data_IF_674301752678
#
_entry.id   IF_674301752678
#
_cell.length_a   1.000
_cell.length_b   1.000
_cell.length_c   1.000
_cell.angle_alpha   90.00
_cell.angle_beta   90.00
_cell.angle_gamma   90.00
#
_symmetry.space_group_name_H-M   'P 1'
#
loop_
_entity.id
_entity.type
_entity.pdbx_description
1 polymer ?
#
# COMPACT_ATOMS: atom_id res chain seq x y z
N UNK A 1 -17.61 -10.49 -0.35
CA UNK A 1 -17.60 -9.70 -2.00
C UNK A 1 -18.37 -8.58 -1.09
N UNK A 2 -18.46 -6.80 -0.90
CA UNK A 2 -18.92 -6.20 -0.61
C UNK A 2 -18.71 -5.36 -1.64
N UNK A 3 -20.04 -3.91 -1.49
CA UNK A 3 -19.82 -3.10 -2.50
C UNK A 3 -19.04 -2.14 -1.82
N UNK A 4 -17.63 -1.81 -3.05
CA UNK A 4 -16.94 -0.45 -2.31
C UNK A 4 -15.92 -0.55 -3.39
N UNK A 5 -14.97 0.56 -3.52
CA UNK A 5 -14.30 0.94 -4.53
C UNK A 5 -12.51 1.15 -4.22
N UNK A 6 -11.50 0.98 -4.77
CA UNK A 6 -10.19 2.13 -4.73
C UNK A 6 -9.91 3.00 -5.87
N UNK A 7 -9.03 4.08 -5.57
CA UNK A 7 -8.68 4.61 -6.48
C UNK A 7 -7.12 5.52 -6.20
N UNK A 8 -6.41 5.67 -6.61
CA UNK A 8 -4.90 6.30 -6.78
C UNK A 8 -4.42 7.21 -6.33
N UNK A 9 -5.46 7.65 -5.08
CA UNK A 9 -4.77 9.02 -4.47
C UNK A 9 -4.70 8.44 -3.10
N UNK A 10 -3.97 9.21 -2.27
CA UNK A 10 -3.18 8.62 -0.89
C UNK A 10 -3.86 9.81 0.02
N UNK A 11 -3.26 10.11 1.06
CA UNK A 11 -3.24 11.05 1.87
C UNK A 11 -2.74 12.67 1.74
N UNK A 12 -3.16 13.36 2.03
CA UNK A 12 -2.62 14.78 1.28
C UNK A 12 -1.35 14.85 2.45
N UNK A 13 -1.31 14.32 3.42
CA UNK A 13 -0.49 14.70 4.80
C UNK A 13 -0.18 13.40 5.21
N UNK A 14 1.23 13.34 5.76
CA UNK A 14 1.27 12.29 6.61
C UNK A 14 0.89 12.06 7.77
N UNK A 15 0.70 12.77 8.54
CA UNK A 15 -0.33 13.66 9.75
C UNK A 15 -1.70 13.29 10.09
N UNK A 16 -2.31 12.88 9.04
CA UNK A 16 -3.35 12.25 8.95
C UNK A 16 -3.69 10.42 9.43
N UNK A 17 -1.75 10.04 9.55
CA UNK A 17 -1.94 8.31 10.19
C UNK A 17 -2.90 8.44 10.87
N UNK A 18 -3.25 7.20 10.95
CA UNK A 18 -3.44 6.31 12.57
C UNK A 18 -3.02 5.08 12.75
N UNK A 19 -2.87 4.08 11.79
CA UNK A 19 -1.67 3.18 12.15
C UNK A 19 -0.40 3.57 11.35
N UNK A 20 0.43 3.52 12.48
CA UNK A 20 2.05 4.18 12.35
C UNK A 20 2.68 2.78 11.79
N UNK A 21 2.49 1.59 11.87
CA UNK A 21 3.00 0.49 11.72
C UNK A 21 2.51 0.32 10.14
N UNK A 22 1.50 0.38 10.11
CA UNK A 22 1.08 0.22 8.25
C UNK A 22 1.40 1.37 7.76
N UNK A 23 1.33 2.88 8.37
CA UNK A 23 1.10 4.08 7.47
C UNK A 23 0.22 4.18 7.16
N UNK A 24 -0.55 3.87 7.58
CA UNK A 24 -1.89 4.17 7.19
C UNK A 24 -3.20 5.09 8.05
N UNK A 25 -4.37 5.52 7.12
CA UNK A 25 -5.25 5.73 7.85
C UNK A 25 -6.58 5.16 7.52
N UNK A 26 -7.02 4.87 9.06
CA UNK A 26 -8.20 4.08 9.15
C UNK A 26 -9.19 4.78 9.84
N UNK A 27 -10.22 4.80 9.25
CA UNK A 27 -11.20 5.61 8.86
C UNK A 27 -12.60 4.72 9.17
N UNK A 28 -13.03 4.65 10.45
CA UNK A 28 -14.56 3.58 10.70
C UNK A 28 -15.93 4.10 10.95
N UNK A 29 -16.56 3.86 9.85
CA UNK A 29 -18.36 4.38 10.34
C UNK A 29 -17.80 5.94 9.54
N UNK A 30 -16.99 5.91 8.78
CA UNK A 30 -16.79 7.20 8.26
C UNK A 30 -17.86 7.82 6.93
N UNK A 31 -17.93 9.05 7.19
CA UNK A 31 -19.10 10.17 6.46
C UNK A 31 -17.40 10.66 4.93
N UNK A 32 -18.28 10.83 3.70
CA UNK A 32 -17.61 11.14 2.79
C UNK A 32 -17.82 12.26 2.32
N UNK A 33 -17.09 13.23 2.12
CA UNK A 33 -16.96 15.12 1.20
C UNK A 33 -16.74 14.32 -0.63
N UNK A 34 -17.25 14.84 -0.69
CA UNK A 34 -17.26 14.83 -2.59
C UNK A 34 -17.39 16.03 -3.30
N UNK A 35 -16.06 16.89 -3.75
CA UNK A 35 -16.37 17.95 -3.56
C UNK A 35 -15.37 18.48 -5.21
N UNK A 36 -15.82 18.88 -6.00
CA UNK A 36 -15.21 19.09 -7.44
C UNK A 36 -13.87 20.59 -7.43
N UNK A 37 -14.41 20.96 -6.73
CA UNK A 37 -13.08 21.85 -6.15
C UNK A 37 -12.23 22.31 -5.48
N UNK A 38 -11.22 23.23 -5.54
CA UNK A 38 -9.77 23.10 -4.86
C UNK A 38 -10.50 23.50 -3.10
N UNK A 39 -10.06 22.93 -2.54
CA UNK A 39 -9.95 23.94 -0.70
C UNK A 39 -9.22 24.37 -0.60
N UNK A 40 -9.26 25.50 -0.28
CA UNK A 40 -8.02 26.94 0.23
C UNK A 40 -8.62 27.37 1.13
N UNK A 41 -9.62 27.77 1.49
CA UNK A 41 -9.91 28.49 2.74
C UNK A 41 -10.79 27.86 3.46
N UNK A 42 -10.36 27.62 5.51
CA UNK A 42 -11.18 27.16 5.82
C UNK A 42 -12.69 27.60 6.24
N UNK A 43 -13.05 28.96 6.26
CA UNK A 43 -14.29 29.32 6.16
C UNK A 43 -15.71 28.78 5.13
N UNK A 44 -15.53 28.14 4.42
CA UNK A 44 -16.20 27.48 3.65
C UNK A 44 -16.77 26.41 4.10
N UNK A 45 -16.02 25.43 5.05
CA UNK A 45 -15.99 24.54 5.53
C UNK A 45 -16.85 24.21 7.34
N UNK A 46 -15.97 25.24 7.33
CA UNK A 46 -16.66 25.31 9.11
C UNK A 46 -17.57 24.82 9.43
N UNK A 47 -18.68 25.37 8.35
CA UNK A 47 -20.04 24.63 9.21
C UNK A 47 -20.42 23.50 8.56
N UNK A 48 -19.98 22.46 8.01
CA UNK A 48 -19.31 21.13 7.72
C UNK A 48 -18.66 20.30 8.80
N UNK A 49 -17.79 21.30 9.22
CA UNK A 49 -17.05 20.57 10.46
C UNK A 49 -17.33 20.17 11.86
N UNK A 50 -18.21 21.56 12.00
CA UNK A 50 -19.01 21.41 12.88
C UNK A 50 -20.42 20.80 13.31
N UNK A 51 -21.08 20.37 11.98
CA UNK A 51 -22.19 19.20 11.95
C UNK A 51 -21.12 17.80 12.24
N UNK A 52 -20.24 17.12 11.54
CA UNK A 52 -19.49 16.21 11.82
C UNK A 52 -18.92 16.21 12.85
N UNK A 53 -18.51 16.70 13.50
CA UNK A 53 -17.76 16.91 15.13
C UNK A 53 -19.12 16.44 16.15
N UNK A 54 -20.17 17.32 16.05
CA UNK A 54 -21.34 17.18 16.88
C UNK A 54 -21.66 15.59 16.84
N UNK A 55 -21.76 15.21 14.94
CA UNK A 55 -21.76 13.75 14.83
C UNK A 55 -21.16 12.68 15.02
N UNK A 56 -19.61 12.73 15.65
CA UNK A 56 -18.66 12.35 16.52
C UNK A 56 -18.07 11.27 15.47
N UNK A 57 -18.40 11.20 14.08
CA UNK A 57 -17.98 10.45 12.79
C UNK A 57 -16.77 10.64 12.18
N UNK A 58 -16.16 10.26 11.70
CA UNK A 58 -14.74 10.38 10.66
C UNK A 58 -15.45 10.71 9.59
N UNK A 59 -14.01 11.79 8.71
CA UNK A 59 -14.40 12.19 7.66
C UNK A 59 -13.44 12.20 6.84
N UNK A 60 -13.56 11.40 5.44
CA UNK A 60 -12.91 11.75 4.67
C UNK A 60 -13.42 12.77 3.79
N UNK A 61 -12.59 13.36 3.34
CA UNK A 61 -12.89 14.59 2.55
C UNK A 61 -11.90 14.44 0.65
N UNK A 62 -12.71 14.19 -0.24
CA UNK A 62 -12.60 14.44 -1.44
C UNK A 62 -12.09 15.52 -2.13
N UNK A 63 -11.42 16.43 -2.80
CA UNK A 63 -11.74 17.12 -3.40
C UNK A 63 -10.65 17.61 -4.61
N UNK A 64 -10.61 18.63 -5.59
CA UNK A 64 -9.16 18.44 -6.76
C UNK A 64 -8.14 18.91 -6.02
N UNK A 65 -8.18 19.38 -5.05
CA UNK A 65 -6.82 19.61 -3.92
C UNK A 65 -7.39 20.18 -2.31
N UNK A 66 -6.27 20.23 -1.59
CA UNK A 66 -6.59 20.62 -0.46
C UNK A 66 -5.59 21.08 0.56
N UNK A 67 -5.21 22.74 0.26
CA UNK A 67 -4.26 22.94 0.24
C UNK A 67 -4.14 24.18 1.14
N UNK A 68 -2.73 25.12 1.94
CA UNK A 68 -3.24 26.38 2.47
C UNK A 68 -3.12 25.99 3.53
N UNK A 69 -4.16 27.20 4.04
CA UNK A 69 -4.96 27.48 5.60
C UNK A 69 -5.76 25.93 5.81
N UNK A 70 -6.27 25.57 4.92
CA UNK A 70 -7.38 24.44 5.03
C UNK A 70 -6.81 23.34 5.79
N UNK A 71 -5.60 22.65 4.83
CA UNK A 71 -5.16 21.30 5.20
C UNK A 71 -4.17 21.97 6.63
N UNK A 72 -4.02 22.66 6.88
CA UNK A 72 -2.84 22.80 8.03
C UNK A 72 -4.33 22.80 9.35
N UNK A 73 -5.27 23.34 9.00
CA UNK A 73 -6.49 23.86 9.92
C UNK A 73 -7.06 22.32 10.22
N UNK A 74 -7.02 21.09 9.59
CA UNK A 74 -7.52 20.11 9.62
C UNK A 74 -6.44 18.75 10.47
N UNK A 75 -4.77 19.41 9.92
CA UNK A 75 -4.05 18.63 10.83
C UNK A 75 -4.11 18.99 12.06
N UNK A 76 -3.83 19.99 12.14
CA UNK A 76 -3.74 20.35 13.77
C UNK A 76 -4.87 19.92 14.47
N UNK A 77 -6.13 19.95 14.09
CA UNK A 77 -7.80 19.24 14.89
C UNK A 77 -7.62 17.95 14.85
N UNK A 78 -7.15 17.28 13.61
CA UNK A 78 -7.05 15.50 13.82
C UNK A 78 -6.02 15.92 14.99
N UNK A 79 -4.48 16.41 15.13
CA UNK A 79 -3.44 16.13 16.04
C UNK A 79 -3.79 16.54 17.17
N UNK A 80 -5.03 16.97 17.31
CA UNK A 80 -5.50 17.34 18.76
C UNK A 80 -6.93 16.53 19.92
N UNK A 81 -7.07 15.36 18.57
CA UNK A 81 -8.39 14.77 18.68
C UNK A 81 -9.27 15.19 18.52
N UNK A 82 -9.84 16.41 18.27
CA UNK A 82 -11.00 17.33 17.60
C UNK A 82 -12.27 16.55 16.52
N UNK A 83 -11.03 15.95 15.62
CA UNK A 83 -12.00 15.89 14.52
C UNK A 83 -10.58 14.41 13.66
N UNK A 84 -11.67 13.28 13.70
CA UNK A 84 -10.89 12.12 13.01
C UNK A 84 -11.29 12.37 11.59
N UNK A 85 -10.20 12.36 11.18
CA UNK A 85 -10.01 13.45 9.12
C UNK A 85 -9.28 12.57 8.39
N UNK A 86 -8.89 12.50 7.25
CA UNK A 86 -8.27 12.48 6.32
C UNK A 86 -8.81 13.01 5.25
N UNK A 87 -7.92 13.70 4.20
CA UNK A 87 -7.72 14.74 3.12
C UNK A 87 -7.02 13.82 1.87
N UNK A 88 -7.84 13.97 0.71
CA UNK A 88 -7.08 12.96 -0.71
C UNK A 88 -7.82 14.28 -1.75
N UNK A 89 -7.08 13.88 -2.76
CA UNK A 89 -6.81 14.50 -3.66
C UNK A 89 -8.00 13.51 -4.26
N UNK A 90 -8.83 14.03 -5.55
CA UNK A 90 -9.88 13.59 -6.48
C UNK A 90 -9.47 12.86 -7.50
N UNK A 91 -9.66 11.64 -7.99
CA UNK A 91 -9.12 10.66 -8.66
C UNK A 91 -9.32 11.32 -9.90
N UNK A 92 -8.64 11.12 -11.11
CA UNK A 92 -8.94 11.41 -12.52
C UNK A 92 -8.36 13.20 -12.45
N UNK A 93 -8.98 13.51 -13.63
CA UNK A 93 -8.23 14.69 -14.26
C UNK A 93 -9.91 15.52 -15.10
N UNK A 94 -10.19 16.86 -15.41
CA UNK A 94 -10.93 16.77 -16.33
C UNK A 94 -12.45 16.48 -15.70
N UNK A 95 -13.17 16.42 -17.14
CA UNK A 95 -14.43 15.74 -17.08
C UNK A 95 -14.62 13.81 -16.60
N UNK A 96 -12.96 13.49 -17.05
CA UNK A 96 -13.07 12.31 -16.03
C UNK A 96 -12.82 12.52 -14.06
N UNK A 97 -12.72 13.52 -13.70
CA UNK A 97 -12.89 13.76 -12.43
C UNK A 97 -13.92 13.50 -12.03
N UNK A 98 -14.94 15.15 -12.32
CA UNK A 98 -16.34 14.94 -12.53
C UNK A 98 -16.83 13.51 -12.28
N UNK A 99 -16.87 12.87 -13.30
CA UNK A 99 -17.29 11.25 -13.86
C UNK A 99 -16.83 10.09 -12.67
N UNK A 100 -15.71 10.34 -12.03
CA UNK A 100 -15.78 9.51 -10.99
C UNK A 100 -15.80 9.80 -10.14
N UNK A 101 -15.85 11.27 -9.39
CA UNK A 101 -16.56 11.56 -8.49
C UNK A 101 -17.96 11.52 -8.23
N UNK A 102 -18.76 10.92 -9.24
CA UNK A 102 -20.12 11.06 -9.15
C UNK A 102 -19.89 9.20 -8.65
N UNK A 103 -19.16 8.62 -9.36
CA UNK A 103 -18.56 7.46 -9.42
C UNK A 103 -18.70 6.55 -7.65
N UNK A 104 -17.57 7.53 -7.25
CA UNK A 104 -17.73 7.75 -5.38
C UNK A 104 -18.82 8.20 -4.78
N UNK A 105 -19.74 9.11 -5.11
CA UNK A 105 -21.25 9.60 -4.74
C UNK A 105 -22.17 7.86 -4.46
N UNK A 106 -22.05 7.54 -6.21
CA UNK A 106 -23.00 6.73 -6.21
C UNK A 106 -22.11 5.21 -5.53
N UNK A 107 -21.13 5.19 -4.80
CA UNK A 107 -20.91 3.83 -4.21
C UNK A 107 -21.11 4.03 -2.70
N UNK A 108 -21.08 5.67 -2.53
CA UNK A 108 -21.06 5.95 -1.03
C UNK A 108 -22.62 6.20 -0.31
N UNK A 109 -23.63 6.41 -1.60
CA UNK A 109 -25.14 7.07 -1.38
C UNK A 109 -25.19 8.56 -1.37
N UNK A 110 -23.89 9.09 -1.35
CA UNK A 110 -23.30 10.78 -0.90
C UNK A 110 -23.75 11.19 -2.43
N UNK A 111 -23.43 12.69 -2.19
CA UNK A 111 -23.69 13.56 -3.91
C UNK A 111 -22.70 14.55 -4.14
N UNK A 112 -22.18 14.23 -5.44
CA UNK A 112 -20.99 15.03 -5.82
C UNK A 112 -21.44 16.54 -5.74
N UNK A 113 -20.52 16.75 -5.08
CA UNK A 113 -21.08 18.53 -5.17
C UNK A 113 -19.75 19.55 -5.96
N UNK A 114 -20.59 19.23 -7.11
CA UNK A 114 -20.30 20.10 -8.64
C UNK A 114 -20.61 21.66 -8.86
N UNK A 115 -19.47 22.22 -9.31
CA UNK A 115 -19.79 23.61 -9.78
C UNK A 115 -21.58 24.06 -10.09
N UNK A 116 -21.91 23.19 -11.69
CA UNK A 116 -23.38 23.03 -11.76
C UNK A 116 -24.18 23.00 -11.12
N UNK A 117 -24.30 22.34 -10.12
CA UNK A 117 -25.35 22.18 -9.15
C UNK A 117 -25.60 23.65 -8.39
N UNK A 118 -24.43 24.80 -8.48
CA UNK A 118 -24.31 26.13 -7.82
C UNK A 118 -24.83 25.63 -6.57
N UNK A 119 -24.55 24.82 -5.69
CA UNK A 119 -24.30 24.55 -4.71
C UNK A 119 -23.13 24.61 -3.43
N UNK A 120 -23.12 25.89 -2.63
CA UNK A 120 -22.09 26.37 -1.92
C UNK A 120 -22.13 25.35 -0.75
N UNK A 121 -20.53 24.78 -0.43
CA UNK A 121 -19.93 23.86 0.81
C UNK A 121 -20.52 24.29 1.83
N UNK A 122 -20.99 25.67 2.12
CA UNK A 122 -21.63 26.39 3.43
C UNK A 122 -22.43 25.99 3.78
N UNK A 123 -23.62 25.70 2.79
CA UNK A 123 -24.81 24.85 2.93
C UNK A 123 -24.83 23.82 2.28
N UNK A 124 -24.04 23.04 2.26
CA UNK A 124 -23.65 21.07 2.40
C UNK A 124 -24.31 20.55 4.16
N UNK A 125 -25.03 20.06 3.71
CA UNK A 125 -25.81 18.90 5.09
C UNK A 125 -24.81 17.59 5.33
N UNK A 126 -25.51 16.73 6.73
CA UNK A 126 -24.62 15.65 6.77
C UNK A 126 -25.48 14.31 5.63
N UNK A 127 -26.77 15.12 5.59
CA UNK A 127 -27.43 14.45 4.59
C UNK A 127 -26.72 13.83 3.01
N UNK A 128 -26.14 14.79 2.79
CA UNK A 128 -26.06 15.23 1.47
C UNK A 128 -24.31 14.28 1.66
N UNK A 129 -23.36 13.89 2.55
CA UNK A 129 -22.34 13.44 2.23
C UNK A 129 -22.91 11.88 2.59
N UNK A 130 -21.30 11.17 1.01
CA UNK A 130 -21.49 9.83 0.98
C UNK A 130 -21.12 9.16 3.04
N UNK A 131 -21.43 8.02 3.19
CA UNK A 131 -21.50 6.87 4.06
C UNK A 131 -20.43 5.85 3.77
N UNK A 132 -19.20 5.20 4.77
CA UNK A 132 -18.61 3.85 4.20
C UNK A 132 -18.61 3.41 5.86
N UNK A 133 -18.61 2.20 5.91
CA UNK A 133 -18.11 1.10 7.23
C UNK A 133 -16.60 1.79 7.24
N UNK A 134 -15.98 1.42 6.36
CA UNK A 134 -14.33 1.55 6.47
C UNK A 134 -13.97 2.52 5.84
N UNK A 135 -13.01 3.26 5.55
CA UNK A 135 -12.17 3.58 4.80
C UNK A 135 -10.64 4.30 5.08
N UNK A 136 -9.44 3.02 4.35
CA UNK A 136 -8.86 3.32 4.36
C UNK A 136 -7.84 4.04 2.92
N UNK A 137 -7.08 4.68 3.64
CA UNK A 137 -6.27 5.41 3.07
C UNK A 137 -4.44 5.26 3.23
N UNK A 138 -3.73 5.10 2.01
CA UNK A 138 -2.43 4.65 2.36
C UNK A 138 -1.39 5.59 1.79
N UNK A 139 -0.29 5.91 1.31
CA UNK A 139 0.50 6.91 0.82
C UNK A 139 -0.20 7.41 -0.87
N UNK A 140 -0.17 6.20 -1.02
CA UNK A 140 -0.92 6.09 -2.73
C UNK A 140 -2.21 5.95 -3.25
N UNK A 141 -3.08 5.53 -2.46
CA UNK A 141 -4.39 4.82 -2.43
C UNK A 141 -5.31 4.82 -1.61
N UNK A 142 -6.85 5.21 -1.86
CA UNK A 142 -7.75 5.29 -0.68
C UNK A 142 -8.53 4.17 -1.14
N UNK A 143 -9.33 3.28 -0.14
CA UNK A 143 -10.23 2.40 -0.45
C UNK A 143 -11.37 2.81 0.27
N UNK A 144 -12.72 2.41 -0.01
CA UNK A 144 -13.50 2.84 0.44
C UNK A 144 -14.55 1.08 0.63
N UNK A 145 -14.68 0.59 1.68
CA UNK A 145 -15.08 -0.44 1.79
C UNK A 145 -16.46 -0.69 2.57
N UNK A 146 -17.38 -1.09 1.90
CA UNK A 146 -18.99 -1.24 2.04
C UNK A 146 -20.02 0.20 2.31
N UNK A 147 -19.94 0.68 1.19
CA UNK A 147 -20.06 1.68 0.93
C UNK A 147 -21.64 2.27 0.80
N UNK A 148 -22.86 2.83 1.32
CA UNK A 148 -23.83 2.91 1.52
C UNK A 148 -25.01 3.02 0.34
N UNK A 149 -24.33 3.09 -0.38
CA UNK A 149 -24.90 3.84 -1.78
C UNK A 149 -26.20 2.47 -1.71
N UNK A 150 -26.93 2.85 -3.35
CA UNK A 150 -27.98 1.84 -3.65
C UNK A 150 -27.23 0.57 -4.87
N UNK A 151 -27.51 -0.28 -4.49
CA UNK A 151 -27.36 -1.01 -5.32
C UNK A 151 -27.58 -1.28 -6.72
N UNK A 152 -29.12 -0.78 -6.86
CA UNK A 152 -29.83 -0.40 -8.24
C UNK A 152 -29.36 0.59 -8.71
N UNK A 153 -28.92 1.84 -8.37
CA UNK A 153 -27.91 3.17 -8.71
C UNK A 153 -26.68 2.69 -9.26
N UNK A 154 -25.47 1.63 -8.20
CA UNK A 154 -24.25 1.19 -8.70
C UNK A 154 -24.68 0.05 -9.83
N UNK A 155 -25.82 -0.59 -9.84
CA UNK A 155 -26.03 -1.16 -11.41
C UNK A 155 -26.08 -1.02 -12.45
N UNK A 156 -26.98 0.14 -12.23
CA UNK A 156 -27.68 1.52 -13.30
C UNK A 156 -25.90 2.37 -13.71
N UNK A 157 -25.04 2.62 -12.45
CA UNK A 157 -23.84 3.79 -12.80
C UNK A 157 -22.79 2.38 -13.96
N UNK A 158 -22.90 1.25 -13.79
CA UNK A 158 -22.12 -0.23 -14.07
C UNK A 158 -22.83 -0.37 -16.21
N UNK A 159 -23.99 -0.28 -15.91
CA UNK A 159 -24.57 -0.31 -17.13
C UNK A 159 -24.77 0.79 -18.33
N UNK A 160 -24.19 1.97 -17.53
CA UNK A 160 -24.18 3.39 -18.48
C UNK A 160 -22.96 3.40 -18.70
N UNK A 161 -21.77 3.12 -18.08
CA UNK A 161 -20.00 2.89 -18.36
C UNK A 161 -20.26 1.98 -19.59
N UNK A 162 -20.71 0.64 -19.20
CA UNK A 162 -20.86 -0.31 -20.61
C UNK A 162 -21.09 0.44 -21.83
N UNK A 163 -22.06 0.90 -21.84
CA UNK A 163 -22.63 1.09 -22.65
C UNK A 163 -21.76 2.29 -23.85
N UNK A 164 -21.48 2.91 -22.96
CA UNK A 164 -20.13 4.60 -23.15
C UNK A 164 -18.99 3.88 -23.79
N UNK A 165 -18.68 1.98 -23.51
CA UNK A 165 -17.28 1.83 -23.97
C UNK A 165 -17.58 0.58 -25.31
N UNK A 166 -18.80 0.69 -25.53
CA UNK A 166 -19.66 -0.23 -26.73
C UNK A 166 -19.89 1.65 -27.46
N UNK A 167 -19.76 2.59 -27.52
CA UNK A 167 -20.13 3.79 -28.05
C UNK A 167 -18.70 4.22 -28.70
N UNK A 168 -17.84 3.97 -27.84
CA UNK A 168 -16.51 4.80 -27.75
C UNK A 168 -15.65 4.01 -28.73
N UNK A 169 -15.24 5.31 -29.89
CA UNK A 169 -14.11 4.50 -31.16
C UNK A 169 -12.88 4.48 -30.88
N UNK A 170 -12.36 5.10 -29.55
CA UNK A 170 -11.21 5.96 -29.09
C UNK A 170 -10.95 4.34 -28.28
N UNK A 171 -10.00 4.01 -28.55
CA UNK A 171 -9.12 2.52 -27.90
C UNK A 171 -8.74 3.00 -26.36
N UNK A 172 -8.47 4.58 -25.79
CA UNK A 172 -7.78 5.24 -25.37
C UNK A 172 -8.92 5.19 -24.11
N UNK A 173 -10.10 5.80 -24.74
CA UNK A 173 -11.25 5.91 -23.89
C UNK A 173 -12.08 4.75 -23.42
N UNK A 174 -11.84 3.96 -24.06
CA UNK A 174 -12.51 2.59 -23.79
C UNK A 174 -11.37 1.70 -22.99
N UNK A 175 -9.99 1.93 -22.72
CA UNK A 175 -9.33 1.22 -21.54
C UNK A 175 -9.72 1.95 -20.33
N UNK A 176 -9.64 3.01 -20.27
CA UNK A 176 -10.25 4.38 -19.54
C UNK A 176 -11.30 3.89 -18.51
N UNK A 177 -12.88 3.87 -19.62
CA UNK A 177 -13.88 3.61 -18.83
C UNK A 177 -13.69 1.93 -18.36
N UNK A 178 -13.07 1.38 -19.18
CA UNK A 178 -12.64 -0.51 -18.38
C UNK A 178 -12.11 -0.23 -16.81
N UNK A 179 -11.03 0.37 -17.11
CA UNK A 179 -10.43 0.87 -15.60
C UNK A 179 -11.88 1.31 -14.68
N UNK A 180 -12.44 2.43 -14.98
CA UNK A 180 -13.45 2.78 -14.18
C UNK A 180 -14.78 1.75 -13.56
N UNK A 181 -15.23 0.54 -14.65
CA UNK A 181 -16.05 -0.40 -14.41
C UNK A 181 -15.31 -1.09 -13.85
N UNK A 182 -14.44 -1.10 -13.67
CA UNK A 182 -13.34 -2.56 -13.03
C UNK A 182 -13.62 -2.01 -11.54
N UNK A 183 -13.14 -0.63 -11.36
CA UNK A 183 -13.65 -0.07 -9.95
C UNK A 183 -14.81 -0.08 -9.05
N UNK A 184 -15.91 0.23 -9.97
CA UNK A 184 -17.34 0.14 -9.78
C UNK A 184 -17.66 -1.78 -9.40
N UNK A 185 -17.37 -2.27 -10.29
CA UNK A 185 -17.50 -3.65 -10.28
C UNK A 185 -17.19 -4.92 -9.74
N UNK A 186 -15.65 -4.66 -9.26
CA UNK A 186 -15.22 -5.64 -9.09
C UNK A 186 -15.65 -5.58 -7.05
N UNK A 187 -16.46 -4.87 -7.03
CA UNK A 187 -16.46 -4.60 -5.58
C UNK A 187 -14.87 -4.67 -4.79
N UNK A 188 -14.80 -4.93 -2.97
CA UNK A 188 -14.28 -5.18 -2.34
C UNK A 188 -14.42 -7.02 -1.60
N UNK A 189 -13.27 -7.46 -2.24
CA UNK A 189 -13.17 -9.03 -1.13
C UNK A 189 -13.24 -8.61 0.45
N UNK A 190 -13.42 -9.01 1.16
CA UNK A 190 -13.02 -8.58 3.07
C UNK A 190 -13.08 -9.87 3.37
N UNK A 191 -11.82 -9.97 4.27
CA UNK A 191 -10.89 -11.43 4.61
C UNK A 191 -11.07 -10.91 5.91
N UNK A 192 -11.73 -11.47 6.90
CA UNK A 192 -12.22 -11.06 8.39
C UNK A 192 -11.00 -12.14 8.93
N UNK A 193 -9.69 -12.18 9.51
CA UNK A 193 -9.06 -13.06 9.94
C UNK A 193 -9.54 -12.87 11.32
N UNK A 194 -9.69 -14.54 12.53
CA UNK A 194 -10.02 -14.60 13.70
C UNK A 194 -9.09 -15.14 14.13
N UNK A 195 -8.90 -14.78 15.48
CA UNK A 195 -7.40 -15.59 16.83
C UNK A 195 -8.12 -15.58 17.99
N UNK A 196 -7.43 -16.69 18.85
CA UNK A 196 -8.00 -16.47 20.52
C UNK A 196 -7.48 -15.28 21.23
N UNK A 197 -6.53 -15.05 20.98
CA UNK A 197 -5.43 -13.42 21.25
C UNK A 197 -5.47 -12.37 20.28
N UNK A 198 -5.72 -11.12 20.72
CA UNK A 198 -5.25 -10.21 19.69
C UNK A 198 -3.92 -10.15 19.21
N UNK A 199 -2.32 -10.52 19.97
CA UNK A 199 -1.37 -10.78 19.22
C UNK A 199 -1.10 -11.41 18.42
N UNK A 200 -2.46 -12.78 18.69
CA UNK A 200 -2.13 -14.10 17.60
C UNK A 200 -2.97 -13.74 16.13
N UNK A 201 -4.05 -13.01 16.45
CA UNK A 201 -5.05 -11.68 15.61
C UNK A 201 -3.69 -10.92 14.37
N UNK A 202 -2.96 -10.20 15.40
CA UNK A 202 -1.84 -9.01 14.41
C UNK A 202 -1.54 -10.25 13.18
N UNK A 203 -0.51 -10.74 14.27
CA UNK A 203 0.36 -11.77 13.33
C UNK A 203 -0.24 -12.96 11.89
N UNK A 204 -1.71 -13.15 12.27
CA UNK A 204 -2.57 -13.97 11.72
C UNK A 204 -2.87 -13.20 10.59
N UNK A 205 -2.98 -11.95 10.74
CA UNK A 205 -3.69 -10.77 9.88
C UNK A 205 -2.02 -10.38 8.83
N UNK A 206 -1.34 -10.21 9.67
CA UNK A 206 0.18 -9.67 8.69
C UNK A 206 0.22 -10.60 7.80
N UNK A 207 0.55 -12.19 8.00
CA UNK A 207 0.82 -13.01 6.89
C UNK A 207 -0.57 -12.99 5.85
N UNK A 208 -1.92 -13.06 6.27
CA UNK A 208 -2.87 -13.09 5.09
C UNK A 208 -2.62 -11.89 4.09
N UNK A 209 -1.89 -10.67 5.02
CA UNK A 209 -1.59 -9.49 3.74
C UNK A 209 -0.61 -9.74 2.97
N UNK A 210 0.41 -10.46 3.48
CA UNK A 210 1.92 -10.67 2.39
C UNK A 210 1.17 -11.61 2.11
N UNK A 211 0.39 -12.81 2.05
CA UNK A 211 -0.38 -13.88 1.43
C UNK A 211 -0.97 -13.10 0.15
N UNK A 212 -1.32 -12.05 -0.17
CA UNK A 212 -2.24 -11.11 -0.89
C UNK A 212 -1.13 -10.51 -1.56
N UNK A 213 -0.14 -9.83 -0.50
CA UNK A 213 1.10 -8.89 -1.66
C UNK A 213 1.69 -9.83 -2.75
N UNK A 214 2.31 -11.28 -1.64
CA UNK A 214 2.80 -12.34 -2.80
C UNK A 214 2.29 -12.65 -3.76
N UNK A 215 0.80 -12.85 -3.71
CA UNK A 215 -0.32 -12.93 -5.01
C UNK A 215 -0.15 -12.47 -6.08
N UNK A 216 -0.35 -11.21 -5.91
CA UNK A 216 -0.86 -10.25 -6.78
C UNK A 216 0.48 -10.09 -7.73
N UNK A 217 1.58 -10.20 -7.04
CA UNK A 217 3.43 -9.90 -7.90
C UNK A 217 3.33 -11.39 -8.71
N UNK A 218 2.65 -12.55 -8.05
CA UNK A 218 2.89 -14.02 -8.92
C UNK A 218 1.86 -13.93 -9.79
N UNK A 219 1.17 -13.47 -10.32
CA UNK A 219 -0.26 -13.06 -10.89
C UNK A 219 0.58 -11.79 -12.26
N UNK A 220 1.51 -11.07 -11.61
CA UNK A 220 1.61 -10.02 -12.53
C UNK A 220 3.54 -10.88 -13.23
N UNK A 221 4.47 -11.28 -12.22
CA UNK A 221 5.74 -11.79 -13.30
C UNK A 221 5.33 -13.17 -13.18
N UNK A 222 4.76 -13.94 -13.12
CA UNK A 222 4.59 -15.12 -12.76
C UNK A 222 5.27 -15.69 -11.74
N UNK A 223 5.88 -16.90 -11.49
CA UNK A 223 6.73 -17.85 -9.93
C UNK A 223 7.74 -18.17 -10.69
N UNK A 224 8.94 -18.57 -9.97
CA UNK A 224 9.79 -19.30 -9.89
C UNK A 224 9.98 -20.27 -8.81
N UNK A 225 10.90 -20.90 -8.87
CA UNK A 225 11.52 -22.09 -7.80
C UNK A 225 11.64 -21.20 -6.69
N UNK A 226 11.51 -21.39 -5.68
CA UNK A 226 11.39 -21.02 -4.53
C UNK A 226 12.66 -21.27 -3.31
N UNK A 227 13.07 -20.81 -1.72
CA UNK A 227 13.77 -21.14 -1.23
C UNK A 227 15.46 -21.01 -1.84
N UNK A 228 15.50 -19.61 -2.22
CA UNK A 228 16.63 -19.02 -2.54
C UNK A 228 17.18 -19.61 -4.30
N UNK A 229 16.24 -21.00 -4.44
CA UNK A 229 17.20 -22.05 -5.93
C UNK A 229 16.89 -20.95 -7.12
N UNK A 230 15.93 -19.90 -7.03
CA UNK A 230 16.13 -19.19 -8.43
C UNK A 230 17.35 -17.63 -8.37
N UNK A 231 17.28 -17.85 -7.42
CA UNK A 231 18.99 -16.66 -7.43
C UNK A 231 20.01 -17.36 -7.39
N UNK A 232 20.03 -18.80 -7.06
CA UNK A 232 21.43 -19.34 -7.28
C UNK A 232 21.45 -20.27 -8.84
N UNK A 233 20.74 -20.23 -9.26
CA UNK A 233 20.58 -20.71 -10.86
C UNK A 233 20.95 -19.37 -11.71
N UNK A 234 20.28 -18.22 -11.53
CA UNK A 234 20.47 -16.95 -11.96
C UNK A 234 22.10 -16.70 -12.32
N UNK A 235 22.59 -16.50 -11.08
CA UNK A 235 23.98 -16.51 -10.81
C UNK A 235 24.75 -17.36 -12.14
N UNK A 236 24.45 -18.72 -12.75
CA UNK A 236 25.04 -19.04 -13.84
C UNK A 236 25.12 -18.07 -14.95
N UNK A 237 24.42 -17.22 -15.32
CA UNK A 237 24.27 -16.01 -16.12
C UNK A 237 25.72 -15.19 -16.07
N UNK A 238 26.36 -15.02 -14.80
CA UNK A 238 27.45 -14.22 -14.98
C UNK A 238 28.53 -14.66 -15.32
N UNK A 239 28.71 -16.13 -15.24
CA UNK A 239 29.52 -16.94 -16.09
C UNK A 239 30.29 -16.90 -18.04
N UNK A 240 28.96 -15.97 -18.35
CA UNK A 240 29.51 -15.53 -19.92
C UNK A 240 29.50 -13.87 -19.55
N UNK A 241 29.69 -13.24 -18.78
CA UNK A 241 30.66 -11.90 -18.35
C UNK A 241 31.85 -12.17 -18.87
N UNK A 242 32.77 -11.23 -19.71
CA UNK A 242 34.27 -11.18 -19.92
C UNK A 242 34.68 -10.04 -19.52
N UNK A 243 35.23 -9.68 -17.78
CA UNK A 243 35.03 -8.60 -17.58
C UNK A 243 36.75 -8.76 -16.62
N UNK A 244 37.40 -7.80 -15.96
CA UNK A 244 38.50 -8.07 -16.11
C UNK A 244 38.71 -6.70 -14.58
N UNK A 245 39.68 -6.78 -14.13
CA UNK A 245 39.98 -5.75 -12.86
C UNK A 245 38.76 -5.89 -11.63
N UNK A 246 38.50 -4.68 -11.43
CA UNK A 246 37.72 -4.63 -10.46
C UNK A 246 35.98 -5.00 -10.62
N UNK A 247 35.90 -5.02 -11.93
CA UNK A 247 34.69 -5.10 -12.67
C UNK A 247 34.33 -6.85 -12.12
N UNK A 248 35.29 -7.61 -12.45
CA UNK A 248 35.58 -8.64 -12.42
C UNK A 248 35.04 -9.75 -10.54
N UNK A 249 35.93 -8.22 -9.87
CA UNK A 249 35.81 -8.26 -8.21
C UNK A 249 34.11 -8.09 -7.99
N UNK A 250 33.62 -7.17 -8.66
CA UNK A 250 32.07 -6.87 -8.61
C UNK A 250 31.41 -7.47 -8.87
N UNK A 251 31.66 -8.56 -9.92
CA UNK A 251 30.59 -9.63 -10.48
C UNK A 251 31.17 -11.15 -9.16
N UNK A 252 31.81 -10.99 -8.74
CA UNK A 252 32.28 -12.32 -7.77
C UNK A 252 31.62 -12.03 -6.93
N UNK A 253 31.23 -10.28 -5.93
CA UNK A 253 30.74 -10.27 -4.84
C UNK A 253 29.15 -10.90 -5.29
N UNK A 254 28.60 -10.34 -6.57
CA UNK A 254 27.33 -10.43 -6.69
C UNK A 254 27.07 -11.80 -6.66
N UNK A 255 28.00 -12.75 -7.47
CA UNK A 255 27.58 -14.17 -7.47
C UNK A 255 28.02 -15.22 -6.41
N UNK A 256 28.71 -14.50 -4.99
CA UNK A 256 28.49 -14.74 -3.61
C UNK A 256 27.20 -14.92 -2.88
N UNK A 257 26.68 -13.46 -3.46
CA UNK A 257 25.55 -12.55 -2.66
C UNK A 257 24.34 -13.99 -2.97
N UNK A 258 24.06 -13.86 -4.68
CA UNK A 258 23.04 -14.92 -4.60
C UNK A 258 22.85 -15.86 -4.31
N UNK A 259 24.23 -16.59 -3.08
CA UNK A 259 24.13 -18.11 -2.33
C UNK A 259 23.13 -17.83 -0.90
N UNK A 260 23.32 -16.33 -0.62
CA UNK A 260 23.12 -16.66 0.77
C UNK A 260 21.70 -16.63 1.17
N UNK A 261 20.54 -16.26 0.67
CA UNK A 261 19.37 -16.60 0.76
C UNK A 261 18.83 -18.28 1.34
N UNK A 262 19.48 -19.23 0.27
CA UNK A 262 19.41 -20.47 0.41
C UNK A 262 20.13 -21.06 1.47
N UNK A 263 21.31 -20.39 1.86
CA UNK A 263 22.12 -21.02 2.60
C UNK A 263 21.48 -20.20 4.43
N UNK A 264 21.00 -18.87 4.40
CA UNK A 264 20.81 -18.64 5.42
C UNK A 264 19.05 -19.50 5.71
N UNK A 265 18.47 -19.95 4.86
CA UNK A 265 16.97 -20.24 4.79
C UNK A 265 17.64 -22.34 5.63
N UNK A 266 18.64 -22.85 5.02
CA UNK A 266 19.40 -24.03 5.59
C UNK A 266 20.10 -23.75 6.86
N UNK A 267 20.53 -22.79 7.13
CA UNK A 267 21.40 -22.75 8.96
C UNK A 267 20.22 -22.57 9.70
N UNK A 268 19.12 -21.60 8.95
CA UNK A 268 17.83 -21.61 10.14
C UNK A 268 17.11 -22.79 10.55
N UNK A 269 17.08 -23.75 9.31
CA UNK A 269 17.07 -25.17 9.77
C UNK A 269 17.96 -26.23 10.73
N UNK A 270 18.99 -25.20 10.97
CA UNK A 270 20.16 -26.40 11.89
C UNK A 270 21.05 -27.14 10.90
N UNK A 271 20.85 -26.72 9.40
CA UNK A 271 22.28 -27.35 8.68
C UNK A 271 23.43 -26.81 8.37
N UNK A 272 24.06 -28.05 7.11
CA UNK A 272 25.07 -26.68 6.93
C UNK A 272 25.14 -25.99 5.96
N UNK A 273 24.84 -25.00 5.45
CA UNK A 273 24.17 -24.34 4.62
C UNK A 273 25.06 -24.33 3.75
N UNK A 274 26.92 -24.43 3.61
CA UNK A 274 27.54 -24.59 2.30
C UNK A 274 27.42 -26.11 1.58
N UNK A 275 27.15 -27.03 1.66
CA UNK A 275 27.03 -28.31 1.88
C UNK A 275 25.68 -28.43 0.74
N UNK A 276 24.51 -27.49 1.07
CA UNK A 276 23.50 -27.88 0.74
C UNK A 276 23.68 -26.98 -0.65
N UNK A 277 23.84 -25.76 -0.66
CA UNK A 277 24.28 -24.75 -1.65
C UNK A 277 24.85 -25.73 -2.56
N UNK A 278 25.98 -26.41 -2.53
CA UNK A 278 27.02 -27.04 -3.43
C UNK A 278 26.15 -28.09 -4.20
N UNK A 279 25.36 -29.01 -3.34
CA UNK A 279 25.01 -30.15 -3.85
C UNK A 279 23.72 -29.16 -4.84
N UNK A 280 23.22 -28.90 -4.34
CA UNK A 280 21.69 -27.90 -5.12
C UNK A 280 22.39 -26.92 -6.56
N UNK A 281 23.50 -26.73 -6.45
CA UNK A 281 24.60 -26.20 -7.81
C UNK A 281 24.68 -27.18 -8.83
N UNK A 282 25.24 -28.54 -8.10
CA UNK A 282 25.80 -29.36 -8.85
C UNK A 282 24.74 -30.24 -9.14
N UNK A 283 23.19 -30.19 -8.87
CA UNK A 283 21.96 -31.06 -9.39
C UNK A 283 21.63 -30.34 -10.83
N UNK A 284 20.91 -31.06 -11.40
CA UNK A 284 20.82 -30.81 -13.00
C UNK A 284 19.98 -29.25 -12.79
N UNK A 285 21.05 -28.54 -14.00
CA UNK A 285 19.72 -27.46 -13.99
C UNK A 285 18.28 -26.98 -14.28
N UNK A 286 17.44 -26.26 -13.51
CA UNK A 286 16.06 -26.50 -13.11
C UNK A 286 15.69 -26.02 -11.79
N UNK A 287 14.87 -26.88 -11.66
CA UNK A 287 13.70 -26.60 -10.61
C UNK A 287 13.91 -27.47 -8.84
N UNK A 288 15.49 -28.28 -9.04
CA UNK A 288 15.38 -29.16 -8.55
C UNK A 288 16.30 -27.70 -7.24
N UNK A 289 15.91 -28.26 -6.39
CA UNK A 289 16.26 -27.57 -4.55
C UNK A 289 16.21 -28.19 -3.55
N UNK A 290 16.16 -27.17 -1.84
CA UNK A 290 16.24 -28.23 -0.87
C UNK A 290 14.86 -27.91 -0.42
N UNK A 291 13.99 -28.63 0.55
CA UNK A 291 12.95 -28.35 1.15
C UNK A 291 13.12 -28.65 2.71
N UNK A 292 13.66 -27.51 3.32
CA UNK A 292 14.19 -27.06 4.34
C UNK A 292 13.03 -27.49 5.85
N UNK A 293 11.96 -27.80 5.43
CA UNK A 293 10.96 -27.90 6.32
C UNK A 293 11.30 -29.91 6.33
N UNK A 294 11.27 -30.18 5.10
CA UNK A 294 11.29 -31.99 4.98
C UNK A 294 12.20 -32.41 4.91
N UNK A 295 14.00 -31.32 4.74
CA UNK A 295 14.95 -31.96 4.91
C UNK A 295 15.43 -32.29 3.61
N UNK A 296 14.50 -32.74 2.69
CA UNK A 296 14.64 -33.69 1.18
C UNK A 296 15.49 -33.10 0.18
N UNK A 297 15.67 -33.30 -1.04
CA UNK A 297 16.21 -32.80 -2.53
C UNK A 297 15.07 -33.15 -3.61
N UNK A 298 13.74 -31.54 -3.95
CA UNK A 298 12.95 -31.84 -4.70
C UNK A 298 12.57 -30.88 -5.34
N UNK A 299 11.63 -31.18 -6.80
CA UNK A 299 11.34 -30.42 -7.57
C UNK A 299 10.85 -29.14 -6.46
N UNK A 300 11.36 -28.08 -6.34
CA UNK A 300 10.58 -26.92 -5.42
C UNK A 300 9.25 -26.61 -6.32
N UNK A 301 8.85 -26.83 -7.38
CA UNK A 301 7.57 -26.26 -8.11
C UNK A 301 6.66 -27.00 -7.89
N UNK A 302 6.86 -28.40 -8.07
CA UNK A 302 6.40 -29.57 -7.92
C UNK A 302 5.61 -29.78 -6.41
N UNK A 303 6.50 -29.25 -5.66
CA UNK A 303 6.62 -29.52 -4.17
C UNK A 303 5.75 -27.98 -3.80
N UNK A 304 5.35 -26.96 -4.40
CA UNK A 304 4.43 -26.37 -4.39
C UNK A 304 5.42 -25.39 -3.41
N UNK A 305 6.64 -25.29 -3.44
CA UNK A 305 7.97 -24.25 -2.78
C UNK A 305 8.01 -22.85 -3.84
N UNK A 306 7.18 -22.27 -3.92
CA UNK A 306 7.41 -21.28 -4.96
C UNK A 306 7.25 -19.73 -5.00
N UNK A 307 7.88 -18.71 -4.81
CA UNK A 307 8.27 -17.96 -4.89
C UNK A 307 7.83 -16.82 -6.36
N UNK A 308 7.40 -15.23 -5.68
CA UNK A 308 7.00 -14.78 -6.99
C UNK A 308 8.25 -14.32 -7.86
N UNK A 309 8.15 -14.33 -8.94
CA UNK A 309 9.32 -13.22 -9.91
C UNK A 309 10.15 -12.22 -9.04
N UNK A 310 8.53 -11.43 -9.57
CA UNK A 310 8.49 -9.73 -9.03
C UNK A 310 9.37 -9.70 -7.90
N UNK A 311 8.87 -10.58 -6.63
CA UNK A 311 9.65 -10.43 -5.20
C UNK A 311 11.23 -10.88 -5.67
N UNK A 312 11.97 -11.95 -6.11
CA UNK A 312 13.02 -12.37 -6.21
C UNK A 312 13.60 -11.08 -6.71
N UNK A 313 13.28 -10.61 -8.25
CA UNK A 313 13.52 -9.80 -8.64
C UNK A 313 14.10 -8.14 -7.80
N UNK A 314 12.98 -7.67 -7.38
CA UNK A 314 13.26 -6.56 -6.76
C UNK A 314 13.68 -6.42 -5.16
N UNK A 315 13.81 -7.66 -4.62
CA UNK A 315 14.89 -8.12 -3.76
C UNK A 315 16.30 -7.92 -3.79
N UNK A 316 16.60 -8.73 -4.82
CA UNK A 316 18.32 -8.22 -5.66
C UNK A 316 18.45 -6.99 -6.28
N UNK A 317 17.64 -6.39 -6.88
CA UNK A 317 17.24 -4.92 -7.49
C UNK A 317 17.78 -3.81 -6.28
N UNK A 318 17.21 -3.91 -5.38
CA UNK A 318 17.31 -3.18 -4.10
C UNK A 318 18.27 -3.41 -3.13
N UNK A 319 18.44 -4.43 -3.30
CA UNK A 319 19.80 -4.77 -2.25
C UNK A 319 21.12 -4.45 -3.01
N UNK A 320 21.27 -4.42 -4.13
CA UNK A 320 22.49 -4.23 -5.55
C UNK A 320 22.52 -2.67 -5.10
N UNK A 321 21.37 -1.92 -5.00
CA UNK A 321 21.20 -0.43 -5.50
C UNK A 321 21.93 0.08 -3.96
N UNK A 322 21.79 -0.44 -2.78
CA UNK A 322 21.92 0.14 -1.59
C UNK A 322 23.06 -0.41 -1.56
N UNK A 323 23.58 -1.58 -1.14
CA UNK A 323 25.13 -1.88 -1.32
C UNK A 323 26.07 -1.20 -2.60
N UNK A 324 25.63 -0.78 -3.80
CA UNK A 324 26.76 0.06 -4.48
C UNK A 324 27.12 1.95 -4.00
N UNK A 325 25.91 2.08 -3.35
CA UNK A 325 25.53 3.94 -2.63
C UNK A 325 26.96 3.33 -1.96
N UNK A 326 26.64 2.17 -0.87
CA UNK A 326 27.59 2.08 0.36
C UNK A 326 28.99 2.35 0.03
N UNK A 327 29.37 1.06 -0.96
CA UNK A 327 31.13 0.85 -1.77
C UNK A 327 31.33 1.73 -2.31
N UNK A 328 30.64 3.28 -2.73
CA UNK A 328 31.20 4.38 -2.84
C UNK A 328 30.98 5.69 -2.15
N UNK A 329 30.61 5.44 -0.93
CA UNK A 329 30.54 6.56 0.09
C UNK A 329 31.68 6.52 0.58
N UNK A 330 32.81 7.74 0.21
CA UNK A 330 33.39 8.04 1.08
C UNK A 330 33.54 8.80 1.76
N UNK A 331 32.39 10.09 2.41
CA UNK A 331 32.53 10.79 3.59
C UNK A 331 30.30 10.14 3.83
N UNK A 332 31.14 10.62 5.58
CA UNK A 332 29.14 10.68 6.01
C UNK A 332 29.20 11.63 6.85
N UNK A 333 28.00 12.41 6.56
CA UNK A 333 28.39 13.73 7.86
C UNK A 333 26.79 13.34 8.47
N UNK A 334 27.26 13.31 10.10
CA UNK A 334 26.05 13.22 10.91
C UNK A 334 26.35 14.34 11.91
N UNK A 335 24.82 14.51 12.81
CA UNK A 335 24.73 15.03 13.58
C UNK A 335 25.70 14.75 15.11
N UNK A 336 25.98 15.97 15.64
CA UNK A 336 27.43 15.61 17.15
C UNK A 336 26.43 14.87 17.94
N UNK A 337 27.01 13.55 18.69
CA UNK A 337 26.24 12.84 19.42
C UNK A 337 25.59 13.84 20.76
N UNK A 338 24.51 13.46 20.74
CA UNK A 338 23.95 14.57 21.93
C UNK A 338 24.97 14.39 23.18
N UNK A 339 24.95 15.03 23.87
CA UNK A 339 25.65 15.48 25.45
C UNK A 339 24.86 14.33 26.25
N UNK A 340 25.24 13.28 26.87
CA UNK A 340 24.26 12.62 27.63
C UNK A 340 23.59 13.66 28.60
N UNK A 341 22.76 13.64 28.40
CA UNK A 341 21.38 14.62 29.41
C UNK A 341 21.82 14.28 30.96
N UNK A 342 22.88 15.17 31.49
CA UNK A 342 22.94 14.93 32.73
C UNK A 342 21.81 14.19 33.64
N UNK A 343 22.26 13.11 34.49
CA UNK A 343 21.50 12.06 34.70
C UNK A 343 20.94 12.74 36.36
N UNK A 344 19.44 13.26 36.08
CA UNK A 344 18.46 14.08 37.26
C UNK A 344 19.91 13.36 38.75
N UNK A 345 20.24 14.64 39.02
CA UNK A 345 20.90 14.41 40.55
C UNK A 345 19.63 14.23 41.49
N UNK A 346 19.71 13.03 41.75
CA UNK A 346 19.22 12.22 42.91
C UNK A 346 19.16 13.19 43.94
N UNK A 347 18.29 13.62 44.74
CA UNK A 347 18.14 14.39 45.86
C UNK A 347 19.04 13.39 46.97
N UNK A 348 19.96 14.32 47.35
CA UNK A 348 20.71 13.89 48.45
C UNK A 348 20.10 13.52 49.48
N UNK A 349 19.62 12.19 50.45
CA UNK A 349 18.76 11.85 51.16
C UNK A 349 19.62 12.74 52.48
N UNK A 350 18.61 13.38 53.41
CA UNK A 350 19.05 14.55 54.23
C UNK A 350 19.07 13.14 55.62
N UNK A 351 20.24 13.67 55.86
CA UNK A 351 20.52 13.00 57.45
C UNK A 351 19.97 13.31 58.45
N UNK A 352 18.97 12.60 59.35
CA UNK A 352 18.16 12.73 60.30
C UNK A 352 17.34 13.82 60.32
#
# INVERSE_FOLDING_TARGET
VVEGMQFDRGYLSPYFVTDPERMEVVLEDAVVLIHEKKLSAMKDMLPLLEQVAQAGRPLLIIAEDLEGEALATLVVNKLRGTLACCAVKAPGFGDRRTAMLQDVATVTGGKAITEDLGIKLENVKLAELGRAKKVIVDKDNTTIVEGAGNSTEIAGRIKQIRAQIEETTSDYDREKLQERLAKLAGGIAVIKVGAATETEMKEKKARVEDALNATRAAVEEGIVAGGGVALLRAAEVLDSLKLTGDEATGVSIVRRALEEPIRQIVENAGLEGAVVVEKVRAAVPGTRGFDAETNEYVDMIKAGIIDPTKVERVALQNAASIASLMLTTEVLVTDSPEAAAAAPSMPQGGDF
#
